data_IF_951614822993
#
_entry.id   IF_951614822993
#
_cell.length_a   1.000
_cell.length_b   1.000
_cell.length_c   1.000
_cell.angle_alpha   90.00
_cell.angle_beta   90.00
_cell.angle_gamma   90.00
#
_symmetry.space_group_name_H-M   'P 1'
#
loop_
_entity.id
_entity.type
_entity.pdbx_description
1 polymer ?
#
# COMPACT_ATOMS: atom_id res chain seq x y z
N UNK A 1 17.48 -9.95 4.39
CA UNK A 1 16.08 -9.75 3.03
C UNK A 1 14.92 -9.17 4.13
N UNK A 2 14.61 -10.27 5.51
CA UNK A 2 13.35 -9.66 6.12
C UNK A 2 13.06 -8.26 6.62
N UNK A 3 13.63 -6.95 6.74
CA UNK A 3 13.51 -5.89 7.15
C UNK A 3 13.18 -4.97 5.61
N UNK A 4 14.05 -5.16 4.67
CA UNK A 4 13.64 -4.64 3.48
C UNK A 4 12.18 -4.99 2.93
N UNK A 5 11.67 -6.15 2.69
CA UNK A 5 10.03 -6.63 3.05
C UNK A 5 9.43 -6.45 3.90
N UNK A 6 9.80 -6.06 4.94
CA UNK A 6 8.79 -5.63 6.17
C UNK A 6 8.46 -3.73 5.86
N UNK A 7 9.48 -3.34 5.18
CA UNK A 7 9.70 -1.86 5.10
C UNK A 7 8.82 -1.34 3.95
N UNK A 8 8.70 -2.49 2.84
CA UNK A 8 8.04 -2.41 1.84
C UNK A 8 6.72 -2.74 1.92
N UNK A 9 6.43 -3.43 2.64
CA UNK A 9 4.93 -3.84 3.29
C UNK A 9 4.14 -2.70 3.61
N UNK A 10 4.62 -1.86 4.87
CA UNK A 10 4.48 -0.80 5.51
C UNK A 10 4.11 0.70 4.69
N UNK A 11 4.45 0.52 3.58
CA UNK A 11 5.02 1.99 2.46
C UNK A 11 3.81 1.39 1.95
N UNK A 12 3.88 0.00 0.99
CA UNK A 12 2.70 -0.30 0.81
C UNK A 12 0.97 0.19 1.19
N UNK A 13 0.73 -0.36 2.63
CA UNK A 13 -0.19 -0.15 3.69
C UNK A 13 0.01 1.96 3.49
N UNK A 14 0.79 2.85 3.73
CA UNK A 14 0.67 4.01 3.34
C UNK A 14 0.60 4.62 2.38
N UNK A 15 0.86 4.13 1.24
CA UNK A 15 0.84 4.82 0.38
C UNK A 15 -0.96 4.38 -0.12
N UNK A 16 -1.42 2.71 0.39
CA UNK A 16 -3.14 2.53 -0.22
C UNK A 16 -3.92 3.76 0.75
N UNK A 17 -3.81 3.95 1.62
CA UNK A 17 -4.24 4.55 3.12
C UNK A 17 -4.55 5.81 1.92
N UNK A 18 -3.05 6.79 2.22
CA UNK A 18 -2.98 7.87 1.23
C UNK A 18 -3.72 8.43 0.16
N UNK A 19 -3.89 7.04 -1.21
CA UNK A 19 -4.11 7.18 -1.87
C UNK A 19 -5.54 6.97 -1.74
N UNK A 20 -6.33 6.44 -0.92
CA UNK A 20 -7.71 6.69 -0.70
C UNK A 20 -8.31 7.73 -0.05
N UNK A 21 -7.33 8.25 1.07
CA UNK A 21 -7.23 9.73 1.28
C UNK A 21 -7.22 10.58 0.27
N UNK A 22 -6.25 11.15 -0.65
CA UNK A 22 -6.59 11.58 -2.00
C UNK A 22 -7.90 11.67 -2.87
N UNK A 23 -7.95 10.53 -3.07
CA UNK A 23 -9.37 10.52 -3.56
C UNK A 23 -11.23 10.93 -2.83
N UNK A 24 -10.53 11.24 -1.88
CA UNK A 24 -11.87 11.86 -1.19
C UNK A 24 -11.34 13.10 -0.55
N UNK A 25 -9.88 13.34 -0.42
CA UNK A 25 -9.96 14.89 -0.10
C UNK A 25 -8.35 15.17 -0.79
N UNK A 26 -8.49 15.73 -1.77
CA UNK A 26 -7.22 15.79 -2.43
C UNK A 26 -5.77 16.55 -1.57
N UNK A 27 -5.15 15.41 -1.66
CA UNK A 27 -3.77 15.76 -0.52
C UNK A 27 -2.51 16.89 -1.53
N UNK A 28 -2.21 17.95 -0.74
CA UNK A 28 -1.07 18.45 -1.84
C UNK A 28 0.52 18.27 -1.49
N UNK A 29 0.73 17.88 -0.31
CA UNK A 29 2.65 17.57 0.35
C UNK A 29 2.57 16.84 0.41
N UNK A 30 2.00 15.21 0.69
CA UNK A 30 2.76 13.93 1.36
C UNK A 30 2.52 13.20 -0.47
N UNK A 31 1.93 14.06 -1.43
CA UNK A 31 1.81 13.03 -2.62
C UNK A 31 2.94 12.50 -3.89
N UNK A 32 3.75 12.81 -3.47
CA UNK A 32 4.61 12.55 -4.36
C UNK A 32 4.99 11.15 -3.92
N UNK A 33 5.61 10.79 -3.20
CA UNK A 33 5.82 8.96 -2.65
C UNK A 33 4.91 8.30 -2.26
N UNK A 34 3.65 8.58 -1.39
CA UNK A 34 2.55 8.49 -0.43
C UNK A 34 1.30 7.74 -1.71
N UNK A 35 1.03 9.08 -2.28
CA UNK A 35 0.27 8.96 -3.57
C UNK A 35 0.58 8.28 -4.58
N UNK A 36 1.40 8.27 -4.84
CA UNK A 36 2.71 8.03 -6.15
C UNK A 36 1.34 6.36 -7.26
N UNK A 37 1.01 5.42 -6.51
CA UNK A 37 0.00 4.67 -6.94
C UNK A 37 -1.14 4.81 -7.32
N UNK A 38 -1.64 5.85 -6.63
CA UNK A 38 -2.66 6.33 -6.94
C UNK A 38 -2.70 7.24 -8.16
N UNK A 39 -1.85 8.42 -8.45
CA UNK A 39 -1.55 9.53 -9.37
C UNK A 39 -0.96 8.48 -10.78
N UNK A 40 -0.17 7.42 -10.44
CA UNK A 40 0.70 6.77 -11.91
C UNK A 40 -0.01 5.49 -12.18
N UNK A 41 -0.59 5.01 -11.05
CA UNK A 41 -1.58 3.89 -11.68
C UNK A 41 -2.88 3.58 -11.55
N UNK A 42 -3.59 4.50 -10.62
CA UNK A 42 -5.42 4.17 -10.83
C UNK A 42 -5.35 5.39 -11.35
N UNK A 43 -4.73 6.45 -11.79
CA UNK A 43 -5.53 7.44 -12.39
C UNK A 43 -5.32 6.73 -14.02
N UNK A 44 -4.18 6.19 -14.60
CA UNK A 44 -4.03 5.83 -15.77
C UNK A 44 -4.92 5.17 -16.39
N UNK A 45 -5.16 3.98 -14.87
CA UNK A 45 -6.05 2.45 -15.61
C UNK A 45 -7.47 2.91 -15.29
N UNK A 46 -8.47 2.81 -16.75
CA UNK A 46 -9.65 2.88 -16.45
C UNK A 46 -10.71 2.29 -15.49
N UNK A 47 -10.48 0.54 -15.28
CA UNK A 47 -10.93 -0.32 -14.99
C UNK A 47 -10.46 0.29 -13.41
N UNK A 48 -9.33 0.91 -13.01
CA UNK A 48 -8.98 1.29 -11.62
C UNK A 48 -9.53 2.34 -10.94
N UNK A 49 -9.80 3.20 -12.04
CA UNK A 49 -10.16 4.64 -11.99
C UNK A 49 -11.79 4.44 -11.22
N UNK A 50 -12.26 3.87 -12.06
CA UNK A 50 -14.26 3.72 -11.39
C UNK A 50 -14.16 2.89 -10.13
N UNK A 51 -12.85 2.74 -9.75
CA UNK A 51 -12.97 2.30 -8.59
C UNK A 51 -12.00 2.53 -7.71
N UNK A 52 -11.33 3.75 -7.84
CA UNK A 52 -10.17 4.25 -7.45
C UNK A 52 -10.14 3.85 -5.84
N UNK A 53 -10.94 3.95 -4.68
CA UNK A 53 -11.49 3.90 -3.46
C UNK A 53 -10.63 2.20 -3.27
N UNK A 54 -11.82 1.68 -3.66
CA UNK A 54 -11.09 -0.03 -3.54
C UNK A 54 -9.73 -0.07 -3.84
N UNK A 55 -9.32 0.44 -5.21
CA UNK A 55 -8.12 -0.03 -5.37
C UNK A 55 -6.72 0.37 -4.59
N UNK A 56 -7.05 1.99 -3.93
CA UNK A 56 -6.33 2.27 -3.25
C UNK A 56 -6.19 1.51 -1.44
N UNK A 57 -7.17 0.76 -1.16
CA UNK A 57 -7.84 0.13 0.42
C UNK A 57 -7.16 -1.81 -0.15
N UNK A 58 -7.56 -1.96 -1.11
CA UNK A 58 -6.77 -3.62 -2.46
C UNK A 58 -5.21 -2.82 -1.88
N UNK A 59 -4.71 -1.76 -2.56
CA UNK A 59 -2.90 -1.94 -2.20
C UNK A 59 -3.03 -1.98 -0.74
N UNK A 60 -3.35 -1.28 0.22
CA UNK A 60 -3.20 -0.67 1.73
C UNK A 60 -3.44 -2.51 1.87
N UNK A 61 -4.34 -3.34 2.11
CA UNK A 61 -4.58 -4.23 2.24
C UNK A 61 -3.30 -5.26 2.18
N UNK A 62 -3.23 -5.48 0.43
CA UNK A 62 -1.79 -6.31 0.24
C UNK A 62 -0.36 -6.07 1.02
N UNK A 63 -0.53 -4.55 1.23
CA UNK A 63 1.03 -4.36 2.23
C UNK A 63 0.71 -4.18 3.51
N UNK A 64 -0.57 -4.80 4.28
CA UNK A 64 -1.03 -5.31 5.45
C UNK A 64 -0.16 -7.17 5.41
N UNK A 65 -0.72 -7.56 4.23
CA UNK A 65 -1.00 -9.16 4.35
C UNK A 65 0.39 -9.30 4.42
N UNK A 66 1.86 -8.68 3.53
CA UNK A 66 3.27 -8.72 3.17
C UNK A 66 3.80 -8.48 4.74
N UNK A 67 2.92 -7.34 5.26
CA UNK A 67 3.56 -7.08 6.81
C UNK A 67 3.66 -8.17 7.62
N UNK A 68 2.43 -9.12 7.46
CA UNK A 68 1.98 -10.16 8.77
C UNK A 68 2.59 -11.34 7.98
N UNK A 69 2.80 -11.45 6.94
CA UNK A 69 3.80 -12.35 6.39
C UNK A 69 5.14 -12.98 6.36
N UNK A 70 5.23 -11.79 6.66
CA UNK A 70 6.91 -11.60 6.77
C UNK A 70 7.49 -11.75 8.32
N UNK A 71 6.27 -11.39 8.89
CA UNK A 71 6.48 -11.45 10.44
C UNK A 71 6.02 -12.66 11.34
N UNK A 72 5.30 -13.39 10.63
CA UNK A 72 4.63 -14.27 10.84
C UNK A 72 5.70 -15.80 10.48
N UNK A 73 6.71 -15.42 9.68
CA UNK A 73 7.54 -16.33 8.83
C UNK A 73 8.57 -16.44 9.88
N UNK A 74 9.45 -15.05 10.23
CA UNK A 74 9.85 -14.43 11.00
C UNK A 74 9.89 -15.64 12.46
N UNK A 75 8.56 -15.43 12.94
CA UNK A 75 8.34 -16.38 14.31
C UNK A 75 8.48 -17.60 13.73
N UNK A 76 7.49 -18.10 12.82
CA UNK A 76 8.30 -19.62 12.60
C UNK A 76 9.25 -20.35 12.68
N UNK A 77 10.87 -19.35 11.93
CA UNK A 77 11.89 -19.60 12.11
C UNK A 77 12.65 -19.65 13.36
N UNK A 78 11.92 -18.92 14.16
CA UNK A 78 12.70 -19.00 15.58
C UNK A 78 12.40 -19.88 16.56
N UNK A 79 11.37 -21.13 16.31
CA UNK A 79 10.81 -22.44 17.03
C UNK A 79 11.45 -24.04 16.81
N UNK A 80 12.79 -23.81 15.64
CA UNK A 80 13.55 -25.10 15.20
C UNK A 80 14.50 -24.75 15.67
#
# INVERSE_FOLDING_TARGET
MRKPLRALGVLLVLMGVSGAVDHLWTQPILGIVLNSFHRLVVQNVAALQENALLANLGLAALGLVLVVAVESLAASRGRG
#
